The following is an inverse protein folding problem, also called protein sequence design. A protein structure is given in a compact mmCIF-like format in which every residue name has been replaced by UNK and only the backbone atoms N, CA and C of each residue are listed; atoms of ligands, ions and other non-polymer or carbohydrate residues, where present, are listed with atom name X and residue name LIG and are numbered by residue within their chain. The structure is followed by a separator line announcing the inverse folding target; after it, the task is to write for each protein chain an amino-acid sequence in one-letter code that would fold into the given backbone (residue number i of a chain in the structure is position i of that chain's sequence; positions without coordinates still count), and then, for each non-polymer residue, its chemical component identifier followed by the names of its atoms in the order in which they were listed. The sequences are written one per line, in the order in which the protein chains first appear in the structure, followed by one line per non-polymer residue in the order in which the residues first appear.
data_IF_285017982870
#
_entry.id   IF_285017982870
#
_cell.length_a   1.000
_cell.length_b   1.000
_cell.length_c   1.000
_cell.angle_alpha   90.00
_cell.angle_beta   90.00
_cell.angle_gamma   90.00
#
_symmetry.space_group_name_H-M   'P 1'
#
loop_
_entity.id
_entity.type
_entity.pdbx_description
1 polymer ?
#
# COMPACT_ATOMS: atom_id res chain seq x y z
N UNK A 1 -13.46 2.01 -2.09
CA UNK A 1 -12.17 1.74 -1.50
C UNK A 1 -11.98 2.98 -0.59
N UNK A 2 -11.80 4.32 -0.69
CA UNK A 2 -11.42 5.09 -0.02
C UNK A 2 -12.65 5.57 1.85
N UNK A 3 -14.30 4.88 1.31
CA UNK A 3 -15.00 5.41 2.18
C UNK A 3 -14.61 3.85 3.00
N UNK A 4 -14.39 2.73 2.54
CA UNK A 4 -14.43 1.59 3.10
C UNK A 4 -12.95 1.86 4.10
N UNK A 5 -12.14 2.35 3.44
CA UNK A 5 -10.57 2.65 4.85
C UNK A 5 -10.93 3.42 5.40
N UNK A 6 -11.73 4.35 5.01
CA UNK A 6 -12.65 5.32 6.45
C UNK A 6 -13.17 4.82 7.60
N UNK A 7 -13.74 3.94 6.78
CA UNK A 7 -14.67 3.01 7.98
C UNK A 7 -13.88 1.87 8.40
N UNK A 8 -12.93 1.08 8.23
CA UNK A 8 -12.12 0.39 8.34
C UNK A 8 -11.31 0.80 9.38
N UNK A 9 -10.30 2.87 9.40
CA UNK A 9 -9.65 3.12 10.02
C UNK A 9 -10.57 3.50 11.73
N UNK A 10 -11.53 4.45 11.20
CA UNK A 10 -12.74 4.30 12.06
C UNK A 10 -12.68 3.17 13.15
N UNK A 11 -13.76 2.33 13.15
CA UNK A 11 -13.79 0.92 13.61
C UNK A 11 -12.15 0.29 14.18
N UNK A 12 -11.32 1.11 13.71
CA UNK A 12 -10.46 0.37 14.81
C UNK A 12 -9.45 1.18 15.67
N UNK A 13 -9.82 2.60 15.37
CA UNK A 13 -8.80 3.70 16.20
C UNK A 13 -10.03 4.28 17.18
N UNK A 14 -9.93 3.97 18.04
CA UNK A 14 -10.69 4.79 19.31
C UNK A 14 -10.44 5.83 19.43
N UNK A 15 -10.98 7.10 19.27
CA UNK A 15 -10.59 8.47 20.41
C UNK A 15 -9.70 7.56 22.22
N UNK A 16 -10.57 6.91 22.47
CA UNK A 16 -9.63 6.84 23.63
C UNK A 16 -8.10 5.87 23.83
N UNK A 17 -7.86 5.16 22.51
CA UNK A 17 -6.76 4.64 22.05
C UNK A 17 -5.82 5.88 21.96
N UNK A 18 -6.53 6.16 21.02
CA UNK A 18 -5.67 7.80 20.12
C UNK A 18 -5.28 8.13 21.68
N UNK A 19 -6.06 8.60 22.47
CA UNK A 19 -5.78 9.73 24.12
C UNK A 19 -4.42 8.47 24.80
N UNK A 20 -4.82 7.73 24.90
CA UNK A 20 -3.87 7.14 26.05
C UNK A 20 -2.30 6.87 24.95
N UNK A 21 -2.24 6.57 23.59
CA UNK A 21 -1.34 6.74 22.94
C UNK A 21 -0.44 8.08 23.25
N UNK A 22 -1.03 8.76 23.20
CA UNK A 22 -0.70 10.61 23.01
C UNK A 22 -0.63 11.25 24.44
N UNK A 23 -0.93 10.80 25.74
CA UNK A 23 -1.05 10.73 27.31
C UNK A 23 0.57 9.97 27.40
N UNK A 24 0.92 8.99 27.11
CA UNK A 24 2.23 8.37 27.15
C UNK A 24 3.12 9.29 26.02
N UNK A 25 3.27 9.91 25.65
CA UNK A 25 4.08 11.34 24.82
C UNK A 25 4.00 12.38 25.12
N UNK A 26 2.96 12.68 25.42
CA UNK A 26 3.06 14.45 25.91
C UNK A 26 1.83 14.48 27.34
N UNK A 27 2.24 15.90 27.85
CA UNK A 27 1.70 16.33 29.27
C UNK A 27 0.60 16.25 29.23
N UNK A 28 -0.54 15.82 29.53
CA UNK A 28 -1.97 15.97 29.77
C UNK A 28 -2.78 16.79 28.87
N UNK A 29 -2.26 18.52 29.06
CA UNK A 29 -3.48 19.47 28.59
C UNK A 29 -3.10 19.71 27.42
N UNK A 30 -1.78 19.25 26.89
CA UNK A 30 -0.96 19.53 25.40
C UNK A 30 -1.59 18.14 24.62
N UNK A 31 -1.86 17.25 25.23
CA UNK A 31 -2.48 16.32 24.60
C UNK A 31 -3.96 16.37 23.89
N UNK A 32 -5.05 17.33 25.17
CA UNK A 32 -6.30 17.40 24.79
C UNK A 32 -6.15 18.39 23.81
N UNK A 33 -5.54 19.87 23.54
CA UNK A 33 -5.13 20.73 23.02
C UNK A 33 -5.10 20.25 21.07
N UNK A 34 -4.20 19.30 21.31
CA UNK A 34 -3.55 18.29 19.85
C UNK A 34 -5.02 17.67 19.33
N UNK A 35 -5.66 16.94 20.04
CA UNK A 35 -6.59 15.84 19.64
C UNK A 35 -7.76 17.04 19.29
N UNK A 36 -8.19 18.20 19.85
CA UNK A 36 -9.40 19.24 19.66
C UNK A 36 -8.66 19.95 18.57
N UNK A 37 -7.56 20.56 18.25
CA UNK A 37 -7.19 21.44 16.84
C UNK A 37 -7.10 20.14 16.01
N UNK A 38 -6.54 18.61 15.97
CA UNK A 38 -6.82 17.88 14.91
C UNK A 38 -8.55 17.83 14.41
N UNK A 39 -9.35 17.49 15.67
CA UNK A 39 -10.94 17.27 15.09
C UNK A 39 -11.59 18.67 14.76
N UNK A 40 -10.97 20.11 15.25
CA UNK A 40 -12.27 21.17 14.79
C UNK A 40 -11.59 21.78 13.30
N UNK A 41 -10.98 21.04 12.62
CA UNK A 41 -10.03 21.70 11.89
C UNK A 41 -10.11 21.03 10.18
N UNK A 42 -10.28 21.52 8.89
CA UNK A 42 -10.63 21.32 7.86
C UNK A 42 -9.64 19.93 7.14
N UNK A 43 -8.74 19.85 7.87
CA UNK A 43 -7.28 18.61 7.53
C UNK A 43 -8.34 17.45 7.67
N UNK A 44 -9.51 16.85 8.19
CA UNK A 44 -9.62 15.49 8.13
C UNK A 44 -10.79 15.55 6.78
N UNK A 45 -11.28 16.99 6.27
CA UNK A 45 -12.21 16.33 5.05
C UNK A 45 -10.86 16.94 3.98
N UNK A 46 -9.07 17.57 3.98
CA UNK A 46 -8.51 17.62 3.13
C UNK A 46 -8.12 16.21 3.23
N UNK A 47 -7.86 15.17 4.30
CA UNK A 47 -7.01 13.75 4.11
C UNK A 47 -7.99 12.99 3.46
N UNK A 48 -9.19 13.23 3.52
CA UNK A 48 -10.23 12.38 3.17
C UNK A 48 -10.07 12.46 1.64
N UNK A 49 -10.04 14.16 0.84
CA UNK A 49 -10.35 14.35 -0.84
C UNK A 49 -9.05 13.75 -0.80
N UNK A 50 -7.80 14.27 -0.47
CA UNK A 50 -6.45 13.16 -0.63
C UNK A 50 -6.50 11.84 -1.01
N UNK A 51 -7.15 11.43 0.03
CA UNK A 51 -7.00 9.91 0.01
C UNK A 51 -7.91 9.40 -1.16
N UNK A 52 -9.34 10.10 -1.65
CA UNK A 52 -10.03 9.94 -2.49
C UNK A 52 -9.46 9.97 -4.21
N UNK A 53 -8.51 11.20 -4.37
CA UNK A 53 -7.66 11.46 -5.45
C UNK A 53 -6.64 10.13 -5.57
N UNK A 54 -6.25 10.56 -4.69
CA UNK A 54 -4.88 8.96 -4.49
C UNK A 54 -5.14 7.70 -4.71
N UNK A 55 -7.05 7.42 -4.09
CA UNK A 55 -7.82 6.15 -5.00
C UNK A 55 -8.22 6.05 -6.43
N UNK A 56 -8.80 6.87 -7.18
CA UNK A 56 -8.70 7.22 -8.54
C UNK A 56 -7.19 7.13 -9.16
N UNK A 57 -6.48 8.35 -8.56
CA UNK A 57 -5.57 8.45 -9.51
C UNK A 57 -4.27 7.15 -10.18
N UNK A 58 -4.19 6.44 -8.49
CA UNK A 58 -3.78 5.24 -8.79
C UNK A 58 -3.91 4.14 -9.68
N UNK A 59 -5.03 3.60 -10.18
CA UNK A 59 -5.13 2.87 -11.05
C UNK A 59 -5.07 3.40 -12.60
N UNK A 60 -5.17 4.34 -12.62
CA UNK A 60 -5.11 5.49 -13.72
C UNK A 60 -3.37 5.14 -14.12
N UNK A 61 -2.15 6.15 -13.02
CA UNK A 61 -0.72 5.71 -13.10
C UNK A 61 -0.22 4.22 -13.08
N UNK A 62 -1.07 3.38 -12.82
CA UNK A 62 -0.31 2.31 -13.35
C UNK A 62 -0.37 1.54 -14.87
N UNK A 63 -2.14 2.17 -15.29
CA UNK A 63 -2.59 1.84 -16.64
C UNK A 63 -1.66 2.30 -17.43
N UNK A 64 -1.15 3.52 -17.17
CA UNK A 64 -0.30 4.62 -18.20
C UNK A 64 1.12 3.55 -18.20
N UNK A 65 1.32 2.89 -17.34
CA UNK A 65 2.99 2.34 -16.88
C UNK A 65 2.82 1.17 -17.43
N UNK A 66 1.79 0.73 -17.26
CA UNK A 66 1.54 -0.82 -18.69
C UNK A 66 1.71 -0.32 -19.68
N UNK A 67 1.20 1.19 -20.04
CA UNK A 67 0.51 0.84 -21.75
C UNK A 67 2.19 1.71 -22.33
N UNK A 68 3.19 2.06 -21.65
CA UNK A 68 4.17 2.36 -21.58
C UNK A 68 5.03 1.00 -22.03
N UNK A 69 4.69 0.20 -21.08
CA UNK A 69 5.52 -1.05 -21.16
C UNK A 69 5.08 -1.93 -22.13
N UNK A 70 4.37 -2.62 -22.49
CA UNK A 70 3.72 -3.14 -22.85
C UNK A 70 3.70 -2.80 -25.17
N UNK A 71 3.98 -0.89 -24.95
CA UNK A 71 4.00 -0.41 -26.27
C UNK A 71 6.03 -1.02 -26.40
N UNK A 72 6.42 -0.81 -25.10
CA UNK A 72 8.34 -1.03 -25.46
C UNK A 72 8.54 -2.37 -25.31
N UNK A 73 7.37 -3.52 -25.39
CA UNK A 73 7.65 -5.23 -25.44
C UNK A 73 6.90 -5.24 -26.54
N UNK A 74 5.69 -4.68 -27.66
CA UNK A 74 5.34 -4.71 -29.26
C UNK A 74 4.63 -5.52 -28.61
N UNK A 75 3.63 -5.54 -27.55
CA UNK A 75 2.35 -6.13 -26.67
C UNK A 75 1.43 -4.74 -27.38
N UNK A 76 0.32 -5.49 -28.07
CA UNK A 76 -0.72 -4.82 -28.58
C UNK A 76 -1.88 -4.73 -27.46
N UNK A 77 -1.84 -4.22 -26.83
CA UNK A 77 -3.10 -4.04 -25.75
C UNK A 77 -3.58 -2.27 -25.65
N UNK A 78 -4.62 -1.85 -25.80
CA UNK A 78 -5.15 -1.31 -25.60
C UNK A 78 -5.73 -0.43 -24.03
N UNK A 79 -5.18 0.75 -23.95
CA UNK A 79 -5.32 1.24 -22.10
C UNK A 79 -6.91 1.08 -21.69
N UNK A 80 -7.69 0.84 -22.53
CA UNK A 80 -9.38 0.19 -21.72
C UNK A 80 -9.29 -1.04 -21.04
N UNK A 81 -8.42 -1.82 -22.05
CA UNK A 81 -8.42 -3.50 -21.35
C UNK A 81 -7.15 -3.15 -20.18
N UNK A 82 -6.26 -2.28 -20.21
CA UNK A 82 -5.24 -2.60 -18.95
C UNK A 82 -6.20 -1.85 -18.12
N UNK A 83 -6.88 -0.88 -18.48
CA UNK A 83 -7.11 -0.25 -17.23
C UNK A 83 -8.50 -1.11 -16.84
N UNK A 84 -9.56 -1.97 -17.65
CA UNK A 84 -10.39 -2.86 -16.92
C UNK A 84 -9.59 -4.00 -15.97
N UNK A 85 -8.06 -4.45 -16.41
CA UNK A 85 -7.74 -5.35 -15.40
C UNK A 85 -7.27 -4.98 -14.58
N UNK A 86 -6.96 -3.35 -14.39
CA UNK A 86 -6.07 -2.72 -13.45
C UNK A 86 -7.13 -2.76 -11.89
N UNK A 87 -8.50 -1.56 -12.10
CA UNK A 87 -9.14 -1.21 -11.58
C UNK A 87 -9.68 -1.89 -10.64
N UNK A 88 -10.30 -3.06 -10.99
CA UNK A 88 -10.02 -4.41 -10.05
C UNK A 88 -9.65 -5.10 -9.18
N UNK A 89 -8.24 -5.11 -10.02
CA UNK A 89 -6.85 -5.86 -9.04
C UNK A 89 -6.34 -4.64 -7.70
N UNK A 90 -6.62 -3.52 -8.11
CA UNK A 90 -6.46 -2.81 -7.14
C UNK A 90 -7.23 -2.94 -5.69
N UNK A 91 -8.25 -3.61 -5.43
CA UNK A 91 -8.90 -4.00 -4.19
C UNK A 91 -8.40 -5.52 -3.59
N UNK A 92 -7.48 -5.64 -4.47
CA UNK A 92 -6.05 -6.33 -3.60
C UNK A 92 -5.21 -5.82 -2.65
N UNK A 93 -5.02 -4.82 -2.75
CA UNK A 93 -4.48 -3.81 -1.76
C UNK A 93 -5.56 -3.43 -0.67
N UNK A 94 -6.99 -4.16 -0.51
CA UNK A 94 -7.38 -3.95 0.86
C UNK A 94 -7.55 -5.19 1.48
N UNK A 95 -6.64 -6.29 1.24
CA UNK A 95 -6.58 -7.83 1.95
C UNK A 95 -5.77 -7.34 3.12
N UNK A 96 -4.82 -6.38 2.96
CA UNK A 96 -4.76 -5.90 4.80
C UNK A 96 -5.61 -5.68 6.05
N UNK A 97 -5.83 -4.35 5.45
CA UNK A 97 -6.76 -3.70 6.21
C UNK A 97 -8.13 -4.24 6.23
N UNK A 98 -8.42 -5.41 5.58
CA UNK A 98 -9.76 -6.41 5.78
C UNK A 98 -9.07 -7.55 7.02
N UNK A 99 -8.12 -7.75 6.63
CA UNK A 99 -7.02 -8.77 7.99
C UNK A 99 -6.99 -8.18 8.77
N UNK A 100 -6.58 -7.14 9.69
CA UNK A 100 -6.04 -5.96 10.40
C UNK A 100 -7.33 -6.35 11.55
N UNK A 101 -8.41 -5.39 10.03
CA UNK A 101 -9.95 -5.22 11.14
C UNK A 101 -10.45 -6.43 11.42
N UNK A 102 -10.83 -7.00 10.76
CA UNK A 102 -11.04 -8.82 11.16
C UNK A 102 -10.30 -9.82 12.33
N UNK A 103 -9.59 -9.10 12.50
CA UNK A 103 -7.78 -10.27 13.56
C UNK A 103 -8.52 -9.24 14.85
N UNK A 104 -8.56 -7.87 14.55
CA UNK A 104 -8.87 -7.33 16.03
C UNK A 104 -10.17 -6.73 16.66
N UNK A 105 -10.97 -7.12 15.60
CA UNK A 105 -12.85 -6.80 15.83
C UNK A 105 -12.95 -8.59 16.17
N UNK A 106 -12.82 -9.30 16.18
CA UNK A 106 -13.08 -11.20 16.55
C UNK A 106 -12.21 -11.98 17.18
N UNK A 107 -10.38 -11.38 16.86
CA UNK A 107 -9.95 -12.58 17.42
C UNK A 107 -9.11 -12.42 18.44
N UNK A 108 -8.63 -11.06 18.49
CA UNK A 108 -8.00 -9.89 19.45
C UNK A 108 -8.76 -8.26 19.81
N UNK A 109 -9.83 -8.48 20.58
CA UNK A 109 -11.03 -7.53 20.57
C UNK A 109 -10.55 -6.39 21.85
N UNK A 110 -9.19 -6.93 22.93
CA UNK A 110 -8.54 -5.86 23.61
C UNK A 110 -6.85 -5.56 23.19
N UNK A 111 -7.23 -4.52 22.33
CA UNK A 111 -5.73 -4.40 21.73
C UNK A 111 -5.51 -3.21 21.97
N UNK A 112 -4.19 -2.93 22.20
CA UNK A 112 -3.54 -1.56 22.28
C UNK A 112 -3.35 -1.13 21.01
N UNK A 113 -3.11 0.53 20.84
CA UNK A 113 -2.44 0.86 19.54
C UNK A 113 -0.85 0.76 19.13
N UNK A 114 -0.29 -0.09 20.15
CA UNK A 114 1.21 -0.32 19.93
C UNK A 114 1.15 -1.72 19.29
N UNK A 115 0.26 -2.58 19.26
CA UNK A 115 -0.74 -3.88 18.87
C UNK A 115 -0.81 -3.85 16.75
N UNK A 116 -1.89 -2.65 17.40
CA UNK A 116 -2.28 -2.32 15.58
C UNK A 116 -0.88 -1.84 14.70
N UNK A 117 0.01 -1.55 15.54
CA UNK A 117 1.40 -0.74 14.55
C UNK A 117 2.17 -2.08 14.21
N UNK A 118 2.06 -2.92 15.37
CA UNK A 118 2.67 -3.71 15.27
C UNK A 118 2.09 -5.27 14.61
N UNK A 119 1.40 -5.09 13.64
CA UNK A 119 0.49 -6.01 12.57
C UNK A 119 1.27 -6.60 11.87
N UNK A 120 1.32 -7.49 11.16
CA UNK A 120 1.94 -7.69 10.11
C UNK A 120 1.95 -7.12 8.36
N UNK A 121 2.94 -6.69 8.35
CA UNK A 121 3.18 -5.77 6.64
C UNK A 121 3.03 -6.24 5.52
N UNK A 122 2.50 -8.26 6.00
CA UNK A 122 3.11 -9.12 5.42
C UNK A 122 3.91 -8.94 3.95
N UNK A 123 5.16 -7.98 4.46
CA UNK A 123 6.07 -7.67 3.74
C UNK A 123 7.07 -9.00 3.36
N UNK A 124 7.81 -9.24 2.05
CA UNK A 124 8.53 -10.45 1.60
C UNK A 124 10.04 -10.93 3.02
N UNK A 125 10.60 -9.55 3.44
CA UNK A 125 11.32 -9.31 4.80
C UNK A 125 10.86 -10.37 5.60
N UNK A 126 9.66 -10.15 6.34
CA UNK A 126 9.48 -10.92 7.10
C UNK A 126 9.31 -12.80 6.69
N UNK A 127 8.77 -13.09 5.75
CA UNK A 127 9.02 -14.44 5.37
C UNK A 127 10.77 -14.85 4.98
N UNK A 128 11.74 -14.01 4.39
CA UNK A 128 12.82 -13.97 4.74
C UNK A 128 13.60 -14.09 6.13
N UNK A 129 12.92 -13.02 6.87
CA UNK A 129 13.65 -13.64 8.47
C UNK A 129 14.24 -15.11 8.44
N UNK A 130 13.80 -16.31 7.99
CA UNK A 130 14.40 -17.60 8.24
C UNK A 130 15.37 -18.19 7.20
N UNK A 131 15.99 -16.40 6.38
CA UNK A 131 16.84 -16.84 5.62
C UNK A 131 18.27 -16.12 5.74
N UNK A 132 19.19 -16.69 6.73
CA UNK A 132 20.57 -15.78 7.22
C UNK A 132 21.16 -14.78 6.42
N UNK A 133 20.24 -13.92 5.94
CA UNK A 133 21.23 -12.71 5.42
C UNK A 133 21.63 -11.81 6.09
N UNK A 134 23.10 -12.07 6.42
CA UNK A 134 24.32 -11.57 6.86
C UNK A 134 24.89 -10.35 5.89
N UNK A 135 24.54 -10.05 4.86
CA UNK A 135 24.73 -9.39 4.02
C UNK A 135 23.65 -8.22 3.41
N UNK A 136 24.23 -7.16 3.82
CA UNK A 136 23.10 -6.19 3.03
C UNK A 136 22.14 -5.86 3.80
N UNK A 137 22.18 -4.41 4.88
CA UNK A 137 20.67 -3.86 5.54
C UNK A 137 20.25 -3.28 4.45
N UNK A 138 21.13 -2.20 3.74
CA UNK A 138 20.42 -1.90 2.29
C UNK A 138 19.40 -2.31 1.13
N UNK A 139 20.00 -3.83 1.00
CA UNK A 139 18.88 -4.23 0.15
C UNK A 139 17.99 -4.89 1.14
N UNK A 140 17.64 -5.01 2.10
CA UNK A 140 16.76 -4.97 3.03
C UNK A 140 15.59 -4.36 2.90
N UNK A 141 16.32 -2.96 3.17
CA UNK A 141 15.90 -1.71 3.15
C UNK A 141 14.76 -1.27 2.02
N UNK A 142 15.24 -2.24 0.52
CA UNK A 142 14.99 -1.82 -0.66
C UNK A 142 13.72 -3.04 -0.68
N UNK A 143 14.15 -4.19 -0.48
CA UNK A 143 12.72 -5.34 -0.69
C UNK A 143 12.18 -5.35 0.67
N UNK A 144 11.85 -4.49 1.79
CA UNK A 144 10.84 -4.76 2.24
C UNK A 144 9.54 -3.99 2.04
N UNK A 145 9.05 -3.17 1.31
CA UNK A 145 8.27 -2.40 0.71
C UNK A 145 7.52 -3.86 0.00
N UNK A 146 8.26 -4.80 -0.79
CA UNK A 146 7.69 -5.80 -1.42
C UNK A 146 7.01 -6.83 -0.77
N UNK A 147 5.49 -6.52 -0.92
CA UNK A 147 4.85 -7.46 -0.18
C UNK A 147 3.82 -8.78 -1.16
N UNK A 148 3.34 -9.91 -0.38
CA UNK A 148 2.73 -10.69 -1.03
C UNK A 148 1.52 -10.37 -1.80
N UNK A 149 0.87 -9.12 -1.17
CA UNK A 149 -0.13 -8.38 -1.80
C UNK A 149 0.52 -7.86 -3.40
N UNK A 150 1.48 -6.77 -3.28
CA UNK A 150 2.41 -6.79 -4.85
C UNK A 150 1.81 -8.09 -5.65
N UNK A 151 2.74 -9.18 -5.42
CA UNK A 151 2.54 -10.62 -6.13
C UNK A 151 1.16 -10.47 -6.64
N UNK A 152 0.29 -10.55 -5.54
CA UNK A 152 -1.14 -11.25 -6.05
C UNK A 152 -1.53 -10.05 -6.89
N UNK A 153 -1.18 -8.68 -6.63
CA UNK A 153 -1.23 -7.95 -7.35
C UNK A 153 -1.51 -7.97 -8.98
N UNK A 154 0.06 -8.39 -9.32
CA UNK A 154 0.49 -8.81 -10.47
C UNK A 154 -0.23 -9.81 -10.89
N UNK A 155 -0.34 -10.53 -10.36
CA UNK A 155 -1.15 -12.03 -10.77
C UNK A 155 -2.30 -11.69 -11.28
N UNK A 156 -3.16 -11.10 -10.32
CA UNK A 156 -4.78 -10.74 -10.52
C UNK A 156 -5.05 -10.05 -11.80
N UNK A 157 -3.78 -8.75 -12.39
CA UNK A 157 -3.68 -8.03 -13.40
C UNK A 157 -3.59 -8.77 -15.22
N UNK A 158 -2.63 -10.01 -14.48
CA UNK A 158 -1.88 -10.51 -15.80
C UNK A 158 -2.65 -11.69 -15.96
N UNK A 159 -3.39 -12.31 -14.91
CA UNK A 159 -4.58 -12.85 -15.27
C UNK A 159 -5.65 -12.72 -16.18
N UNK A 160 -6.29 -11.51 -15.70
CA UNK A 160 -7.39 -10.45 -16.72
C UNK A 160 -6.99 -10.47 -17.71
N UNK A 161 -5.57 -9.53 -18.07
CA UNK A 161 -5.10 -9.44 -19.50
C UNK A 161 -5.16 -10.81 -20.10
N UNK A 162 -4.56 -12.01 -19.47
CA UNK A 162 -4.68 -13.27 -20.13
C UNK A 162 -5.89 -13.48 -21.19
N UNK A 163 -6.93 -13.61 -19.94
CA UNK A 163 -8.58 -13.68 -20.28
C UNK A 163 -8.87 -12.88 -21.43
N UNK A 164 -8.55 -11.45 -21.68
CA UNK A 164 -8.25 -10.28 -22.24
C UNK A 164 -8.04 -10.88 -23.87
N UNK A 165 -6.91 -11.20 -24.00
CA UNK A 165 -5.60 -11.26 -24.77
C UNK A 165 -5.01 -12.62 -24.52
N UNK A 166 -5.58 -13.86 -24.73
CA UNK A 166 -5.02 -15.07 -24.47
C UNK A 166 -3.76 -15.73 -25.62
N UNK A 167 -4.03 -14.95 -26.77
CA UNK A 167 -2.70 -15.59 -27.74
C UNK A 167 -1.44 -14.84 -27.62
N UNK A 168 -1.58 -14.10 -26.36
CA UNK A 168 -0.17 -13.45 -25.91
C UNK A 168 0.23 -14.03 -24.71
N UNK A 169 1.45 -14.78 -24.79
CA UNK A 169 2.52 -15.36 -24.09
C UNK A 169 3.05 -14.97 -23.33
N UNK A 170 3.30 -13.82 -23.28
CA UNK A 170 4.61 -12.86 -22.59
C UNK A 170 3.65 -12.06 -21.84
N UNK A 171 2.65 -11.53 -21.47
CA UNK A 171 1.83 -10.89 -20.39
C UNK A 171 1.82 -11.26 -18.80
N UNK A 172 1.78 -12.28 -18.67
CA UNK A 172 2.38 -12.55 -17.12
C UNK A 172 3.58 -12.32 -16.55
N UNK A 173 5.26 -12.31 -17.82
CA UNK A 173 6.33 -12.08 -17.46
C UNK A 173 6.86 -10.32 -17.39
N UNK A 174 5.66 -9.52 -18.82
CA UNK A 174 6.02 -8.65 -18.69
C UNK A 174 5.37 -7.50 -17.65
N UNK A 175 4.06 -7.69 -17.12
CA UNK A 175 3.31 -7.49 -15.97
C UNK A 175 4.09 -7.24 -14.99
N UNK A 176 4.90 -8.84 -14.42
CA UNK A 176 5.64 -8.56 -13.45
C UNK A 176 7.11 -8.02 -13.68
N UNK A 177 7.98 -8.19 -14.44
CA UNK A 177 8.99 -7.11 -14.95
C UNK A 177 8.71 -5.74 -14.78
N UNK A 178 7.05 -4.97 -15.65
CA UNK A 178 7.31 -3.76 -15.26
C UNK A 178 6.79 -3.16 -13.76
N UNK A 179 6.07 -4.19 -13.13
CA UNK A 179 6.01 -3.28 -12.04
C UNK A 179 6.62 -3.58 -11.31
N UNK A 180 7.60 -4.49 -11.29
CA UNK A 180 8.94 -4.45 -10.45
C UNK A 180 9.83 -3.91 -10.65
N UNK A 181 9.79 -3.59 -11.93
CA UNK A 181 11.32 -2.57 -12.53
C UNK A 181 10.93 -0.97 -12.14
N UNK A 182 9.52 -0.63 -12.05
CA UNK A 182 8.73 0.83 -11.78
C UNK A 182 8.81 1.22 -9.85
N UNK A 183 8.30 0.25 -9.30
CA UNK A 183 8.67 -0.23 -8.05
C UNK A 183 10.15 0.26 -7.32
N UNK A 184 10.90 -0.41 -7.75
CA UNK A 184 12.39 -0.68 -7.17
C UNK A 184 13.13 0.81 -7.94
N UNK A 185 12.75 1.38 -9.47
CA UNK A 185 12.86 2.47 -9.66
C UNK A 185 12.56 3.79 -8.42
N UNK A 186 11.57 3.66 -8.17
CA UNK A 186 10.68 4.87 -7.19
C UNK A 186 10.96 4.42 -6.17
N UNK A 187 11.93 3.46 -4.87
CA UNK A 187 12.42 3.43 -4.11
C UNK A 187 14.31 3.77 -4.33
N UNK A 188 14.71 3.55 -5.44
CA UNK A 188 15.52 4.27 -5.27
C UNK A 188 15.80 5.37 -5.48
N UNK A 189 14.66 5.97 -6.18
CA UNK A 189 14.71 7.56 -6.08
C UNK A 189 14.56 8.35 -5.07
N UNK A 190 13.69 7.90 -4.14
CA UNK A 190 13.10 7.99 -2.76
C UNK A 190 14.60 7.76 -1.61
N UNK A 191 14.99 6.71 -1.81
CA UNK A 191 16.34 6.46 -1.21
C UNK A 191 17.46 7.50 -1.21
N UNK A 192 17.78 7.60 -2.66
CA UNK A 192 18.98 8.90 -3.18
C UNK A 192 18.38 9.85 -2.50
N UNK A 193 17.19 10.28 -2.75
CA UNK A 193 16.83 11.94 -2.43
C UNK A 193 16.97 11.49 -1.22
N UNK A 194 16.72 10.99 -0.10
CA UNK A 194 16.89 10.73 1.45
C UNK A 194 18.04 11.03 2.03
N UNK A 195 19.15 10.07 1.51
CA UNK A 195 20.44 10.47 1.40
C UNK A 195 20.86 11.69 1.27
N UNK A 196 20.41 12.39 0.05
CA UNK A 196 20.61 13.69 -0.31
C UNK A 196 20.13 15.03 0.52
N UNK A 197 19.25 14.71 1.30
CA UNK A 197 18.65 15.60 2.22
C UNK A 197 19.24 15.72 3.86
N UNK A 198 19.27 13.79 4.42
CA UNK A 198 19.61 14.13 4.97
C UNK A 198 21.46 14.58 5.24
N UNK A 199 21.82 15.40 6.51
CA UNK A 199 22.88 15.76 6.43
C UNK A 199 23.53 15.04 7.06
#
# INVERSE_FOLDING_TARGET
MSLLVYYLETTLVTDEMLYQSMITQFDHDTAMEQIEQFNKTGFVLLKYAWLFVYTVMKPVVITLIFMTGFFAFNIRISFAEIFQAVLPSCFVFLIPDVLRVTWFSLIQPNYQLADLNSFPSFSLTELFTAFDWTTGEDLKRLLKPINIVNLLFCWVVAKRLMEINPNEKNILKSVFILYFSVLLAFRLTVHLVATFIAP
#
